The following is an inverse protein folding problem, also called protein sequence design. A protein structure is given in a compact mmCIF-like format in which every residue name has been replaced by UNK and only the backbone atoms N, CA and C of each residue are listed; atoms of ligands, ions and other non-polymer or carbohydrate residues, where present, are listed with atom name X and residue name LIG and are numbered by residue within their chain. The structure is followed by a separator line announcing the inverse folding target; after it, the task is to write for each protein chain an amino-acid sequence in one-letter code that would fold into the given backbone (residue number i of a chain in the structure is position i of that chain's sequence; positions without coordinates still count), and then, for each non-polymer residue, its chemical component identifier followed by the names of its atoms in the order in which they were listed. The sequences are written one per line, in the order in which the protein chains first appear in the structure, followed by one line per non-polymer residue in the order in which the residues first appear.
data_IF_208999491990
#
_entry.id   IF_208999491990
#
_cell.length_a   1.000
_cell.length_b   1.000
_cell.length_c   1.000
_cell.angle_alpha   90.00
_cell.angle_beta   90.00
_cell.angle_gamma   90.00
#
_symmetry.space_group_name_H-M   'P 1'
#
loop_
_entity.id
_entity.type
_entity.pdbx_description
1 polymer ?
#
# COMPACT_ATOMS: atom_id res chain seq x y z
N UNK A 1 -11.54 -15.36 -26.55
CA UNK A 1 -11.59 -14.35 -27.26
C UNK A 1 -12.69 -13.26 -26.74
N UNK A 2 -13.61 -13.54 -26.22
CA UNK A 2 -14.63 -12.63 -25.28
C UNK A 2 -13.58 -11.77 -24.24
N UNK A 3 -12.49 -12.26 -23.09
CA UNK A 3 -12.00 -11.97 -22.49
C UNK A 3 -10.87 -11.04 -22.35
N UNK A 4 -10.55 -11.07 -24.04
CA UNK A 4 -9.49 -10.45 -24.78
C UNK A 4 -9.91 -9.11 -24.99
N UNK A 5 -11.64 -9.08 -25.71
CA UNK A 5 -12.39 -7.72 -25.73
C UNK A 5 -12.33 -7.17 -24.30
N UNK A 6 -12.58 -7.94 -23.09
CA UNK A 6 -13.00 -7.07 -21.83
C UNK A 6 -11.78 -6.63 -21.03
N UNK A 7 -10.72 -7.02 -21.17
CA UNK A 7 -9.48 -6.74 -20.89
C UNK A 7 -8.16 -5.76 -21.69
N UNK A 8 -8.47 -5.71 -22.75
CA UNK A 8 -7.15 -5.50 -23.59
C UNK A 8 -5.98 -6.32 -23.85
N UNK A 9 -5.94 -7.62 -22.56
CA UNK A 9 -4.82 -8.56 -23.04
C UNK A 9 -4.91 -9.39 -23.90
N UNK A 10 -3.99 -9.08 -25.31
CA UNK A 10 -3.16 -9.83 -26.32
C UNK A 10 -3.43 -11.17 -25.92
N UNK A 11 -3.83 -12.05 -26.69
CA UNK A 11 -3.50 -13.80 -26.52
C UNK A 11 -2.46 -14.38 -27.32
N UNK A 12 -2.16 -13.20 -28.42
CA UNK A 12 -0.85 -13.14 -28.90
C UNK A 12 0.85 -13.16 -28.55
N UNK A 13 0.63 -12.34 -27.27
CA UNK A 13 1.41 -12.09 -26.17
C UNK A 13 1.73 -13.75 -25.30
N UNK A 14 2.38 -14.67 -25.77
CA UNK A 14 2.49 -15.66 -24.69
C UNK A 14 2.78 -15.02 -22.99
N UNK A 15 1.87 -15.38 -22.24
CA UNK A 15 1.51 -14.90 -20.66
C UNK A 15 2.87 -15.43 -20.55
N UNK A 16 4.16 -14.36 -20.13
CA UNK A 16 5.33 -14.49 -19.41
C UNK A 16 4.59 -14.52 -18.16
N UNK A 17 4.94 -15.10 -17.17
CA UNK A 17 4.89 -14.43 -15.73
C UNK A 17 5.82 -13.57 -15.49
N UNK A 18 5.48 -12.41 -14.97
CA UNK A 18 6.18 -11.19 -15.22
C UNK A 18 7.07 -11.76 -13.60
N UNK A 19 6.32 -12.65 -12.43
CA UNK A 19 6.66 -12.73 -11.73
C UNK A 19 7.89 -13.59 -11.97
N UNK A 20 8.92 -13.17 -12.10
CA UNK A 20 10.25 -13.88 -11.76
C UNK A 20 10.77 -14.21 -10.24
N UNK A 21 10.19 -15.84 -10.33
CA UNK A 21 10.32 -16.18 -8.96
C UNK A 21 11.89 -15.93 -8.24
N UNK A 22 12.12 -14.87 -8.20
CA UNK A 22 13.29 -14.61 -7.36
C UNK A 22 13.04 -14.65 -5.75
N UNK A 23 14.32 -15.09 -4.91
CA UNK A 23 14.26 -14.65 -3.33
C UNK A 23 13.27 -13.31 -3.27
N UNK A 24 13.33 -12.66 -3.73
CA UNK A 24 12.96 -11.15 -3.51
C UNK A 24 11.04 -11.16 -3.90
N UNK A 25 11.05 -10.91 -5.08
CA UNK A 25 9.81 -10.97 -5.42
C UNK A 25 8.55 -12.38 -4.33
N UNK A 26 9.43 -12.93 -4.42
CA UNK A 26 8.86 -14.45 -3.65
C UNK A 26 8.58 -13.85 -2.01
N UNK A 27 10.00 -13.37 -1.32
CA UNK A 27 9.69 -12.87 -0.24
C UNK A 27 8.60 -11.54 0.35
N UNK A 28 8.04 -10.87 -0.26
CA UNK A 28 7.52 -9.81 -0.33
C UNK A 28 6.19 -9.71 -0.73
N UNK A 29 5.92 -10.98 -1.99
CA UNK A 29 4.75 -10.88 -2.35
C UNK A 29 4.31 -11.98 -1.88
N UNK A 30 4.43 -13.11 -2.57
CA UNK A 30 4.11 -14.99 -2.31
C UNK A 30 4.45 -15.38 -0.80
N UNK A 31 5.43 -15.27 -0.40
CA UNK A 31 5.44 -15.72 0.80
C UNK A 31 4.93 -15.86 2.17
N UNK A 32 4.05 -14.23 2.72
CA UNK A 32 4.50 -14.08 3.58
C UNK A 32 2.53 -14.57 3.47
N UNK A 33 1.62 -14.70 2.67
CA UNK A 33 0.50 -15.19 2.77
C UNK A 33 0.23 -17.07 2.12
N UNK A 34 1.41 -16.96 1.72
CA UNK A 34 1.79 -18.65 1.69
C UNK A 34 1.93 -19.32 2.92
N UNK A 35 3.01 -18.99 3.60
CA UNK A 35 3.65 -19.28 5.04
C UNK A 35 2.57 -18.94 6.32
N UNK A 36 1.88 -18.19 5.91
CA UNK A 36 0.64 -17.75 7.27
C UNK A 36 -0.26 -18.96 6.88
N UNK A 37 -1.15 -19.21 5.57
CA UNK A 37 -1.86 -20.24 5.49
C UNK A 37 -1.52 -21.83 5.61
N UNK A 38 -0.37 -22.09 5.18
CA UNK A 38 0.76 -23.15 5.51
C UNK A 38 0.64 -23.54 6.96
N UNK A 39 1.17 -22.54 7.45
CA UNK A 39 1.60 -23.27 9.18
C UNK A 39 -0.17 -22.81 9.59
N UNK A 40 -0.83 -22.42 9.25
CA UNK A 40 -2.17 -22.20 10.10
C UNK A 40 -2.98 -23.85 9.45
N UNK A 41 -2.56 -24.41 7.68
CA UNK A 41 -2.85 -25.84 7.65
C UNK A 41 -4.33 -25.43 7.02
N UNK A 42 -4.37 -24.21 6.36
CA UNK A 42 -5.85 -23.92 5.96
C UNK A 42 -6.95 -23.54 6.40
N UNK A 43 -6.84 -22.99 7.90
CA UNK A 43 -7.71 -23.43 8.74
C UNK A 43 -8.54 -22.27 8.34
N UNK A 44 -8.83 -21.15 7.97
CA UNK A 44 -9.45 -19.67 7.95
C UNK A 44 -9.84 -20.18 6.22
N UNK A 45 -10.87 -19.06 5.96
CA UNK A 45 -10.89 -18.94 4.37
C UNK A 45 -9.90 -17.94 3.46
N UNK A 46 -9.57 -18.62 2.48
CA UNK A 46 -8.44 -17.76 1.46
C UNK A 46 -8.54 -16.63 1.51
N UNK A 47 -9.87 -16.02 1.51
CA UNK A 47 -9.72 -14.58 1.83
C UNK A 47 -9.21 -13.77 2.87
N UNK A 48 -9.18 -14.59 4.31
CA UNK A 48 -9.10 -13.97 5.12
C UNK A 48 -7.44 -14.18 5.69
N UNK A 49 -6.74 -14.56 4.79
CA UNK A 49 -5.18 -14.74 4.43
C UNK A 49 -5.30 -13.63 3.69
N UNK A 50 -5.68 -12.99 2.73
CA UNK A 50 -5.10 -11.64 1.71
C UNK A 50 -4.52 -10.78 2.42
N UNK A 51 -2.91 -10.24 1.89
CA UNK A 51 -2.42 -9.69 2.15
C UNK A 51 -1.71 -8.53 1.28
N UNK A 52 -2.06 -7.26 1.62
CA UNK A 52 -1.07 -6.13 0.69
C UNK A 52 0.25 -6.26 0.86
N UNK A 53 0.92 -5.61 -0.03
CA UNK A 53 2.68 -5.59 0.50
C UNK A 53 2.68 -4.46 0.92
N UNK A 54 3.67 -4.23 2.07
CA UNK A 54 3.57 -2.93 3.03
C UNK A 54 4.66 -2.47 2.18
N UNK A 55 5.24 -2.48 1.03
CA UNK A 55 6.37 -1.94 0.22
C UNK A 55 6.11 -1.80 -0.96
N UNK A 56 6.47 -0.92 -1.87
CA UNK A 56 5.92 -0.49 -3.14
C UNK A 56 7.61 -1.12 -3.92
N UNK A 57 7.34 -2.06 -5.06
CA UNK A 57 8.17 -2.88 -5.80
C UNK A 57 7.77 -2.10 -7.11
N UNK A 58 9.00 -2.93 -8.23
CA UNK A 58 9.26 -2.33 -10.08
C UNK A 58 8.97 -4.10 -10.36
N UNK A 59 7.98 -3.79 -11.24
CA UNK A 59 8.00 -4.72 -12.05
C UNK A 59 8.81 -5.29 -13.02
N UNK A 60 9.27 -6.70 -13.23
CA UNK A 60 10.96 -7.04 -14.00
C UNK A 60 10.13 -6.58 -15.56
N UNK A 61 11.13 -5.41 -16.10
CA UNK A 61 11.29 -4.88 -17.69
C UNK A 61 9.69 -3.73 -17.45
N UNK A 62 9.72 -3.37 -16.50
CA UNK A 62 8.68 -2.42 -16.06
C UNK A 62 9.11 -1.04 -14.99
N UNK A 63 9.77 -0.11 -15.08
CA UNK A 63 9.93 0.78 -13.61
C UNK A 63 8.58 1.49 -13.26
N UNK A 64 7.75 1.25 -13.87
CA UNK A 64 6.62 2.14 -12.91
C UNK A 64 6.83 0.73 -11.41
N UNK A 65 5.74 1.75 -10.76
CA UNK A 65 5.89 1.11 -9.01
C UNK A 65 4.59 0.73 -9.14
N UNK A 66 4.52 -0.57 -8.31
CA UNK A 66 3.44 -1.39 -7.89
C UNK A 66 3.26 -1.77 -6.67
N UNK A 67 2.26 -1.82 -5.95
CA UNK A 67 1.92 -2.98 -5.08
C UNK A 67 0.70 -4.03 -4.92
N UNK A 68 1.02 -5.24 -4.58
CA UNK A 68 0.24 -6.14 -4.23
C UNK A 68 -0.95 -6.75 -3.89
N UNK A 69 -1.86 -7.11 -3.92
CA UNK A 69 -2.86 -8.25 -3.41
C UNK A 69 -2.84 -9.45 -3.78
N UNK A 70 -2.38 -10.30 -2.40
CA UNK A 70 -2.16 -11.86 -2.62
C UNK A 70 -3.36 -12.40 -1.64
N UNK A 71 -3.49 -13.75 -2.15
CA UNK A 71 -4.34 -14.86 -1.22
C UNK A 71 -4.12 -16.29 -1.70
N UNK A 72 -4.30 -17.16 -0.57
CA UNK A 72 -3.90 -18.25 -0.57
C UNK A 72 -4.65 -19.06 -1.57
N UNK A 73 -4.03 -19.97 -2.33
CA UNK A 73 -5.47 -21.42 -2.79
C UNK A 73 -5.07 -22.11 -2.10
N UNK A 74 -6.14 -22.49 -1.50
CA UNK A 74 -6.38 -23.45 -0.66
C UNK A 74 -7.61 -24.74 -0.86
N UNK A 75 -7.21 -25.87 -1.23
CA UNK A 75 -8.25 -27.02 -1.27
C UNK A 75 -8.61 -27.33 -0.15
N UNK A 76 -10.34 -28.16 -0.28
CA UNK A 76 -11.12 -28.41 0.80
C UNK A 76 -10.16 -29.24 2.11
N UNK A 77 -9.47 -29.78 1.53
CA UNK A 77 -8.45 -30.57 2.99
C UNK A 77 -7.76 -29.42 3.82
N UNK A 78 -7.33 -28.54 3.42
CA UNK A 78 -6.57 -27.38 3.64
C UNK A 78 -5.26 -27.53 2.97
N UNK A 79 -5.14 -28.20 1.98
CA UNK A 79 -3.49 -28.46 1.04
C UNK A 79 -3.33 -27.00 0.63
N UNK A 80 -2.18 -26.09 0.85
CA UNK A 80 -2.44 -25.23 0.37
C UNK A 80 -1.48 -24.91 -0.67
N UNK A 81 -1.61 -24.73 -1.62
CA UNK A 81 -0.97 -25.62 -3.28
C UNK A 81 -0.31 -24.40 -3.84
N UNK A 82 -0.29 -23.11 -3.48
CA UNK A 82 -0.01 -21.78 -4.57
C UNK A 82 -0.84 -20.55 -4.20
N UNK A 83 -0.72 -19.41 -4.72
CA UNK A 83 -0.86 -18.11 -4.22
C UNK A 83 -1.47 -17.35 -5.61
N UNK A 84 -2.66 -16.75 -5.31
CA UNK A 84 -3.24 -15.78 -6.58
C UNK A 84 -2.89 -14.41 -6.12
N UNK A 85 -2.33 -13.69 -7.19
CA UNK A 85 -2.26 -12.36 -6.60
C UNK A 85 -2.51 -10.74 -7.92
N UNK A 86 -2.99 -9.81 -7.44
CA UNK A 86 -3.07 -9.11 -8.47
C UNK A 86 -2.65 -7.86 -8.31
N UNK A 87 -1.91 -6.90 -8.98
CA UNK A 87 -0.85 -6.20 -9.05
C UNK A 87 -1.30 -4.55 -8.95
N UNK A 88 -1.23 -3.70 -8.47
CA UNK A 88 -1.84 -2.43 -8.45
C UNK A 88 -0.68 -1.21 -8.85
N UNK A 89 -0.63 -0.73 -9.70
CA UNK A 89 0.05 0.49 -10.32
C UNK A 89 -0.18 1.70 -8.80
N UNK A 90 0.98 2.20 -8.25
CA UNK A 90 1.15 3.42 -7.54
C UNK A 90 0.27 4.46 -8.31
N UNK A 91 0.25 4.69 -9.30
CA UNK A 91 0.04 5.64 -10.61
C UNK A 91 -1.44 5.70 -10.34
N UNK A 92 -2.09 4.77 -10.26
CA UNK A 92 -3.50 4.31 -10.39
C UNK A 92 -4.12 4.84 -8.93
N UNK A 93 -3.26 4.40 -7.77
CA UNK A 93 -3.98 5.23 -6.49
C UNK A 93 -3.69 6.78 -6.07
N UNK A 94 -2.74 6.61 -7.21
CA UNK A 94 -2.30 8.69 -7.07
C UNK A 94 -3.66 9.47 -7.65
N UNK A 95 -4.57 9.01 -8.75
CA UNK A 95 -4.99 9.00 -9.46
C UNK A 95 -6.82 9.35 -8.82
N UNK A 96 -6.53 8.27 -8.13
CA UNK A 96 -7.92 7.47 -6.92
C UNK A 96 -8.39 8.63 -5.90
N UNK A 97 -6.87 9.08 -5.25
CA UNK A 97 -6.72 9.99 -4.18
C UNK A 97 -7.54 11.39 -4.90
N UNK A 98 -8.81 12.23 -4.24
CA UNK A 98 -8.96 13.74 -4.72
C UNK A 98 -8.35 14.86 -4.48
N UNK A 99 -7.25 14.29 -4.55
CA UNK A 99 -6.44 16.04 -4.25
C UNK A 99 -7.49 17.70 -4.21
N UNK A 100 -8.15 17.11 -5.36
CA UNK A 100 -9.04 18.66 -5.74
C UNK A 100 -9.92 19.07 -4.42
N UNK A 101 -10.33 18.68 -3.78
CA UNK A 101 -11.19 18.60 -2.65
C UNK A 101 -9.84 19.83 -1.47
N UNK A 102 -8.50 19.99 -1.90
CA UNK A 102 -7.48 20.24 -1.52
C UNK A 102 -7.39 21.60 -2.09
N UNK A 103 -8.12 21.83 -3.34
CA UNK A 103 -7.65 23.12 -4.11
C UNK A 103 -7.66 24.14 -3.32
N UNK A 104 -8.51 24.53 -2.87
CA UNK A 104 -8.69 25.89 -2.34
C UNK A 104 -7.33 26.00 -0.71
N UNK A 105 -6.64 25.11 -1.12
CA UNK A 105 -5.20 25.15 -0.07
C UNK A 105 -3.99 25.03 -0.95
N UNK A 106 -3.48 26.26 -0.34
CA UNK A 106 -2.28 26.08 -1.67
C UNK A 106 -1.28 25.03 -1.61
N UNK A 107 -0.89 23.88 -0.90
CA UNK A 107 -0.53 22.79 -0.89
C UNK A 107 -0.70 21.50 -0.06
N UNK A 108 -2.35 21.24 -0.39
CA UNK A 108 -2.46 19.63 0.12
C UNK A 108 -1.99 18.51 -0.45
N UNK A 109 -2.00 17.83 0.12
CA UNK A 109 -1.61 16.19 -0.16
C UNK A 109 -2.19 15.35 0.42
N UNK A 110 -2.93 14.48 -0.38
CA UNK A 110 -2.97 13.11 0.30
C UNK A 110 -1.99 11.69 0.03
N UNK A 111 -1.85 11.28 1.00
CA UNK A 111 -0.55 9.46 1.20
C UNK A 111 -1.19 8.53 1.33
N UNK A 112 -1.35 7.31 1.10
CA UNK A 112 -1.77 6.07 1.67
C UNK A 112 -0.23 5.84 2.19
N UNK A 113 -0.37 5.63 3.36
CA UNK A 113 0.86 5.11 4.22
C UNK A 113 0.65 3.78 4.30
N UNK A 114 2.06 2.97 5.21
CA UNK A 114 2.02 2.04 6.23
C UNK A 114 2.55 2.33 7.58
N UNK A 115 2.40 2.17 8.76
CA UNK A 115 2.55 2.06 9.68
C UNK A 115 3.06 0.92 10.48
N UNK A 116 4.03 0.22 11.21
CA UNK A 116 4.04 -0.39 12.59
C UNK A 116 3.66 0.68 14.12
N UNK A 117 3.76 1.91 13.96
CA UNK A 117 3.40 2.72 15.14
C UNK A 117 1.89 2.14 15.22
N UNK A 118 1.83 2.16 16.89
CA UNK A 118 0.22 2.55 16.63
C UNK A 118 -0.26 4.07 16.66
N UNK A 119 -1.09 3.99 16.08
CA UNK A 119 -2.22 5.64 15.64
C UNK A 119 -2.40 6.34 17.05
N UNK A 120 -2.53 5.74 17.75
CA UNK A 120 -2.56 6.74 19.28
C UNK A 120 -1.39 6.75 19.93
N UNK A 121 -0.19 6.83 19.34
CA UNK A 121 1.27 6.87 19.70
C UNK A 121 1.43 8.83 19.62
N UNK A 122 2.50 9.53 20.62
CA UNK A 122 2.28 10.53 20.05
C UNK A 122 3.52 11.18 18.84
N UNK A 123 4.28 9.75 18.36
CA UNK A 123 4.64 10.15 17.35
C UNK A 123 4.27 8.37 16.58
N UNK A 124 4.21 9.03 14.92
CA UNK A 124 3.76 7.69 13.99
C UNK A 124 4.92 8.04 13.18
N UNK A 125 5.96 6.71 12.55
CA UNK A 125 6.99 7.11 11.72
C UNK A 125 6.34 6.08 10.50
N UNK A 126 6.08 6.40 9.25
CA UNK A 126 5.45 5.93 8.57
C UNK A 126 6.85 5.13 7.66
N UNK A 127 6.59 3.61 7.93
CA UNK A 127 7.49 3.13 7.16
C UNK A 127 7.50 2.99 5.48
N UNK A 128 6.52 3.29 5.12
CA UNK A 128 6.46 3.18 3.82
C UNK A 128 5.22 4.02 3.28
N UNK A 129 4.99 4.81 2.32
CA UNK A 129 4.39 5.63 1.22
C UNK A 129 3.87 4.67 -0.24
N UNK A 130 2.87 4.64 -0.25
CA UNK A 130 2.24 3.52 -1.22
C UNK A 130 1.71 4.46 -2.59
N UNK A 131 1.05 5.75 -1.97
CA UNK A 131 0.71 6.43 -2.76
C UNK A 131 0.88 7.88 -2.12
N UNK A 132 0.83 8.82 -3.73
CA UNK A 132 0.82 10.50 -3.16
C UNK A 132 -0.34 10.90 -4.30
N UNK A 133 -1.08 11.88 -3.85
CA UNK A 133 -1.65 12.44 -4.77
C UNK A 133 -1.35 14.21 -4.40
N UNK A 134 -0.64 14.75 -5.30
CA UNK A 134 -0.22 16.01 -4.91
C UNK A 134 -0.13 16.99 -5.80
N UNK A 135 -0.38 18.71 -5.66
CA UNK A 135 -0.17 19.00 -7.29
C UNK A 135 1.72 19.37 -7.42
N UNK A 136 2.04 19.26 -6.61
CA UNK A 136 3.13 19.23 -6.02
C UNK A 136 4.15 18.44 -6.36
N UNK A 137 5.42 18.36 -7.81
CA UNK A 137 6.10 17.38 -8.38
C UNK A 137 7.09 17.46 -7.40
N UNK A 138 7.44 18.13 -6.42
CA UNK A 138 8.81 18.53 -5.46
C UNK A 138 8.18 17.82 -4.60
N UNK A 139 7.30 17.62 -3.87
CA UNK A 139 6.81 16.94 -2.49
C UNK A 139 6.53 15.18 -3.07
N UNK A 140 6.68 14.99 -4.06
CA UNK A 140 6.87 13.60 -4.59
C UNK A 140 7.66 13.06 -4.54
N UNK A 141 8.94 14.24 -4.80
CA UNK A 141 10.59 13.47 -4.79
C UNK A 141 10.84 13.51 -3.31
N UNK A 142 10.41 13.95 -2.44
CA UNK A 142 10.87 14.58 -1.18
C UNK A 142 10.52 13.74 0.19
N UNK A 143 9.24 13.22 -0.51
CA UNK A 143 8.66 11.69 0.06
C UNK A 143 9.30 10.99 -0.15
N UNK A 144 10.11 10.48 -1.01
CA UNK A 144 10.84 9.20 -1.19
C UNK A 144 11.86 8.75 -0.61
N UNK A 145 12.84 9.92 -0.13
CA UNK A 145 14.01 10.19 0.43
C UNK A 145 14.04 10.13 2.36
N UNK A 146 13.61 10.39 3.05
CA UNK A 146 13.56 10.38 4.27
C UNK A 146 11.98 9.10 5.00
N UNK A 147 12.23 8.33 6.25
CA UNK A 147 11.25 7.89 6.86
C UNK A 147 10.28 9.14 7.29
N UNK A 148 9.05 9.55 6.98
CA UNK A 148 8.46 10.59 7.75
C UNK A 148 7.89 10.21 9.04
N UNK A 149 8.07 11.05 9.96
CA UNK A 149 7.01 11.01 11.42
C UNK A 149 6.22 12.21 11.53
N UNK A 150 5.38 11.87 12.34
CA UNK A 150 4.12 12.61 12.27
C UNK A 150 4.17 12.73 13.97
N UNK A 151 4.15 14.00 14.44
CA UNK A 151 4.41 14.34 15.41
C UNK A 151 2.90 14.59 16.60
N UNK A 152 2.57 14.53 16.86
CA UNK A 152 1.01 14.62 17.57
C UNK A 152 1.44 16.12 18.73
N UNK A 153 0.48 17.27 18.29
CA UNK A 153 0.67 18.63 18.67
C UNK A 153 -0.32 18.14 20.11
N UNK A 154 -0.65 19.67 20.98
CA UNK A 154 -1.19 19.62 22.17
C UNK A 154 -2.63 19.39 22.32
N UNK A 155 -3.06 19.97 20.52
CA UNK A 155 -4.57 19.91 20.39
C UNK A 155 -5.22 18.89 19.50
N UNK A 156 -3.67 17.31 19.59
CA UNK A 156 -4.56 16.39 19.22
C UNK A 156 -3.81 16.11 17.35
N UNK A 157 -3.69 17.31 16.90
CA UNK A 157 -3.33 17.36 15.32
C UNK A 157 -2.23 17.01 15.64
N UNK A 158 -1.96 16.07 14.10
CA UNK A 158 -0.41 15.81 13.64
C UNK A 158 0.11 16.48 13.27
N UNK A 159 1.95 17.11 13.10
CA UNK A 159 2.41 17.83 12.18
C UNK A 159 3.34 17.02 12.04
N UNK A 160 3.69 17.18 10.61
CA UNK A 160 4.77 16.72 9.55
C UNK A 160 5.79 17.94 9.24
N UNK A 161 6.91 17.70 9.37
CA UNK A 161 8.00 18.34 9.31
C UNK A 161 8.78 17.38 7.47
N UNK A 162 9.08 18.52 6.75
CA UNK A 162 9.51 17.82 5.36
C UNK A 162 10.45 19.05 4.84
N UNK A 163 11.90 18.85 4.47
CA UNK A 163 12.50 19.82 3.87
C UNK A 163 12.19 21.47 4.50
N UNK A 164 11.99 21.62 5.60
CA UNK A 164 12.08 22.36 6.86
C UNK A 164 10.56 23.32 6.81
N UNK A 165 9.64 23.15 5.87
CA UNK A 165 8.46 23.58 5.88
C UNK A 165 7.31 22.39 6.85
N UNK A 166 6.30 22.92 7.56
CA UNK A 166 5.75 22.12 8.69
C UNK A 166 4.11 22.51 7.92
N UNK A 167 3.09 21.10 8.13
CA UNK A 167 2.27 20.82 7.74
C UNK A 167 1.29 20.41 8.67
N UNK A 168 0.12 20.80 8.66
CA UNK A 168 -1.14 19.71 9.45
C UNK A 168 -1.09 18.84 8.87
N UNK A 169 -1.28 17.52 9.57
CA UNK A 169 -2.01 16.62 9.02
C UNK A 169 -3.14 15.85 9.77
N UNK A 170 -3.77 15.02 8.92
CA UNK A 170 -5.17 14.36 9.67
C UNK A 170 -5.00 13.58 9.03
N UNK A 171 -5.28 12.13 10.48
CA UNK A 171 -4.90 10.54 10.04
C UNK A 171 -6.51 10.02 9.92
N UNK A 172 -6.76 9.17 8.86
CA UNK A 172 -7.65 8.17 8.75
C UNK A 172 -6.97 6.41 8.78
N UNK A 173 -7.21 5.79 9.84
CA UNK A 173 -6.84 4.57 9.58
C UNK A 173 -7.51 3.54 8.61
N UNK A 174 -7.37 2.81 7.76
CA UNK A 174 -7.96 1.77 7.33
C UNK A 174 -8.06 0.39 7.42
N UNK A 175 -9.19 0.31 7.93
CA UNK A 175 -9.46 -1.60 8.20
C UNK A 175 -9.12 -2.20 7.20
N UNK A 176 -8.29 -2.65 6.41
CA UNK A 176 -8.21 -3.39 5.28
C UNK A 176 -8.43 -4.79 5.50
N UNK A 177 -8.13 -5.46 6.96
CA UNK A 177 -8.29 -7.13 7.13
C UNK A 177 -9.42 -7.04 8.47
N UNK A 178 -9.57 -8.25 8.21
CA UNK A 178 -11.11 -8.69 9.08
C UNK A 178 -10.24 -9.26 10.75
N UNK A 179 -10.92 -9.35 11.31
CA UNK A 179 -10.48 -9.56 12.83
C UNK A 179 -9.69 -10.84 12.76
N UNK A 180 -9.86 -11.35 12.15
CA UNK A 180 -9.67 -12.93 12.68
C UNK A 180 -8.23 -12.84 11.44
N UNK A 181 -7.69 -12.16 10.71
CA UNK A 181 -6.81 -12.35 9.74
C UNK A 181 -5.56 -12.21 10.35
N UNK A 182 -4.72 -12.96 9.93
CA UNK A 182 -3.03 -12.92 10.24
C UNK A 182 -2.17 -11.58 9.87
N UNK A 183 -2.71 -10.71 9.49
CA UNK A 183 -2.27 -9.43 8.88
C UNK A 183 -3.38 -8.46 9.97
N UNK A 184 -4.24 -8.50 10.44
CA UNK A 184 -4.81 -7.57 10.72
C UNK A 184 -4.43 -6.63 12.08
N UNK A 185 -2.85 -7.24 12.84
CA UNK A 185 -2.36 -5.52 13.02
C UNK A 185 -1.31 -4.70 12.14
N UNK A 186 -1.68 -5.08 10.83
CA UNK A 186 -1.04 -3.59 9.91
C UNK A 186 -2.17 -2.74 9.84
N UNK A 187 -0.98 -1.67 10.39
CA UNK A 187 -1.69 -0.15 10.19
C UNK A 187 -1.11 0.36 9.01
N UNK A 188 -2.57 0.34 8.11
CA UNK A 188 -2.50 1.47 7.07
C UNK A 188 -3.59 2.84 6.97
N UNK A 189 -3.05 3.84 6.62
CA UNK A 189 -3.52 5.37 7.02
C UNK A 189 -3.49 5.82 5.93
N UNK A 190 -4.46 6.87 5.42
CA UNK A 190 -4.79 7.48 4.58
C UNK A 190 -4.59 9.16 5.73
N UNK A 191 -3.71 9.82 4.77
CA UNK A 191 -3.07 10.43 5.61
C UNK A 191 -3.26 12.17 4.23
N UNK A 192 -4.20 13.38 4.92
CA UNK A 192 -4.51 14.50 4.29
C UNK A 192 -2.86 15.63 5.18
N UNK A 193 -2.55 16.43 4.02
CA UNK A 193 -1.84 17.36 4.79
C UNK A 193 -2.19 18.82 4.38
N UNK A 194 -1.61 19.24 4.57
CA UNK A 194 -1.86 20.85 4.51
C UNK A 194 -0.92 21.74 4.71
N UNK A 195 0.09 22.73 3.93
CA UNK A 195 1.15 23.32 4.39
C UNK A 195 0.71 24.30 5.20
N UNK A 196 1.23 24.76 6.65
CA UNK A 196 1.38 25.63 7.49
C UNK A 196 1.89 27.20 6.63
N UNK A 197 0.67 28.03 6.80
CA UNK A 197 1.00 29.63 6.33
C UNK A 197 2.44 30.05 7.03
N UNK A 198 3.05 30.72 6.73
CA UNK A 198 4.25 31.07 7.21
C UNK A 198 3.75 32.41 8.17
#
# INVERSE_FOLDING_TARGET
VELVKFTGISTDKGWKSLLSVSAESTEKFIYPVFQKAFKDQGSLRAADYGHWTTENYTLDGDDRSAIAYSIPLILDDGTVYGVLGVEMLTEYLNIQMPYEELQNQSAGTYMLAYTKSSLKDEEIVLENICGVSSKSSSMEQDLESEKLKLQKNSYGDYLLKLNGKKYYATLKPLQLYSRNAPFFDEQWVLIGTVEMGQ
#
